data_IF_187957294042
#
_entry.id   IF_187957294042
#
_cell.length_a   1.000
_cell.length_b   1.000
_cell.length_c   1.000
_cell.angle_alpha   90.00
_cell.angle_beta   90.00
_cell.angle_gamma   90.00
#
_symmetry.space_group_name_H-M   'P 1'
#
loop_
_entity.id
_entity.type
_entity.pdbx_description
1 polymer ?
#
# COMPACT_ATOMS: atom_id res chain seq x y z
N UNK A 1 17.67 4.40 -11.35
CA UNK A 1 16.54 4.38 -9.88
C UNK A 1 15.74 5.69 -9.27
N UNK A 2 14.46 5.53 -9.57
CA UNK A 2 13.62 6.76 -9.10
C UNK A 2 13.45 6.85 -7.89
N UNK A 3 13.43 8.00 -7.47
CA UNK A 3 13.02 8.07 -5.24
C UNK A 3 11.77 7.41 -5.45
N UNK A 4 11.52 7.12 -4.22
CA UNK A 4 10.40 6.78 -3.25
C UNK A 4 10.11 8.13 -2.88
N UNK A 5 9.21 8.78 -3.02
CA UNK A 5 8.11 9.37 -2.06
C UNK A 5 7.77 9.17 -0.74
N UNK A 6 7.84 9.80 0.27
CA UNK A 6 7.27 9.73 1.97
C UNK A 6 6.35 11.01 2.21
N UNK A 7 5.77 10.67 2.42
CA UNK A 7 4.00 12.28 3.32
C UNK A 7 4.65 11.91 4.51
N UNK A 8 4.56 13.33 4.96
CA UNK A 8 4.71 13.63 6.14
C UNK A 8 3.45 13.75 6.77
N UNK A 9 4.05 13.36 8.36
CA UNK A 9 2.01 13.28 9.23
C UNK A 9 3.22 14.29 10.25
N UNK A 10 2.09 15.31 11.11
CA UNK A 10 2.04 16.24 11.91
C UNK A 10 2.07 15.91 13.27
N UNK A 11 2.63 14.67 13.35
CA UNK A 11 3.00 14.18 14.99
C UNK A 11 3.47 12.72 15.05
N UNK A 12 4.06 12.60 16.32
CA UNK A 12 4.74 11.84 16.72
C UNK A 12 5.44 11.13 15.56
N UNK A 13 5.88 9.96 16.36
CA UNK A 13 6.74 8.83 15.61
C UNK A 13 7.19 9.23 13.86
N UNK A 14 6.50 9.61 13.29
CA UNK A 14 6.95 9.78 11.68
C UNK A 14 8.06 10.10 11.19
N UNK A 15 8.56 11.76 11.94
CA UNK A 15 9.69 12.28 11.58
C UNK A 15 10.75 11.41 12.16
N UNK A 16 10.65 10.74 13.52
CA UNK A 16 11.86 9.84 13.99
C UNK A 16 12.07 8.85 12.90
N UNK A 17 11.08 8.02 12.23
CA UNK A 17 11.26 6.92 11.40
C UNK A 17 12.17 7.29 10.18
N UNK A 18 11.68 8.69 9.58
CA UNK A 18 12.18 9.23 8.26
C UNK A 18 13.35 9.71 8.71
N UNK A 19 13.82 10.64 9.60
CA UNK A 19 15.36 10.52 10.08
C UNK A 19 15.96 9.37 10.30
N UNK A 20 15.58 8.39 10.98
CA UNK A 20 16.32 6.57 10.59
C UNK A 20 16.77 6.31 9.60
N UNK A 21 15.35 6.52 8.49
CA UNK A 21 15.70 5.85 7.26
C UNK A 21 16.64 6.60 6.47
N UNK A 22 17.16 8.17 6.74
CA UNK A 22 18.21 9.01 6.09
C UNK A 22 19.61 8.32 6.55
N UNK A 23 19.93 7.44 7.85
CA UNK A 23 21.19 6.64 8.16
C UNK A 23 21.32 5.55 7.58
N UNK A 24 20.04 5.13 6.96
CA UNK A 24 20.08 3.70 6.21
C UNK A 24 20.11 3.87 5.05
N UNK A 25 21.72 2.88 4.18
CA UNK A 25 21.85 2.55 3.22
C UNK A 25 20.25 2.33 2.33
N UNK A 26 19.31 3.52 2.16
CA UNK A 26 17.86 3.20 1.47
C UNK A 26 18.10 3.74 -0.18
N UNK A 27 16.97 3.09 -0.80
CA UNK A 27 17.21 3.54 -2.09
C UNK A 27 16.68 5.30 -1.78
N UNK A 28 17.11 6.24 -2.78
CA UNK A 28 17.35 7.94 -2.36
C UNK A 28 15.27 7.64 -2.35
N UNK A 29 14.78 8.83 -1.40
CA UNK A 29 13.51 9.48 -1.48
C UNK A 29 13.71 10.56 -0.69
N UNK A 30 12.16 11.37 -0.82
CA UNK A 30 12.04 12.70 -0.29
C UNK A 30 10.97 12.63 0.46
N UNK A 31 10.99 13.85 1.17
CA UNK A 31 9.51 13.93 1.67
C UNK A 31 8.47 15.18 1.39
N UNK A 32 7.63 15.10 0.76
CA UNK A 32 6.81 16.42 0.74
C UNK A 32 5.89 17.17 2.10
N UNK A 33 6.69 18.23 2.42
CA UNK A 33 6.26 18.55 3.57
C UNK A 33 6.50 20.30 3.82
N UNK A 34 6.19 20.77 4.54
CA UNK A 34 6.91 21.96 4.75
C UNK A 34 8.13 22.22 5.55
N UNK A 35 9.10 22.32 4.56
CA UNK A 35 10.65 22.61 5.46
C UNK A 35 10.80 22.72 7.06
N UNK A 36 10.08 24.34 6.74
CA UNK A 36 10.40 24.73 8.65
C UNK A 36 10.26 24.17 9.60
N UNK A 37 8.82 23.05 9.35
CA UNK A 37 8.39 22.27 10.22
C UNK A 37 9.12 21.17 10.50
N UNK A 38 9.88 20.76 9.49
CA UNK A 38 10.96 19.56 9.55
C UNK A 38 12.55 20.07 10.55
N UNK A 39 12.57 21.16 10.28
CA UNK A 39 13.63 21.72 10.72
C UNK A 39 13.82 21.91 12.50
N UNK A 40 11.96 22.17 12.43
CA UNK A 40 11.84 22.23 13.82
C UNK A 40 11.97 20.65 14.18
N UNK A 41 11.61 20.03 13.90
CA UNK A 41 11.10 18.01 14.44
C UNK A 41 12.57 17.82 14.97
N UNK A 42 13.78 18.51 13.35
CA UNK A 42 15.16 17.54 13.83
C UNK A 42 15.70 18.52 15.32
N UNK A 43 15.54 19.98 15.05
CA UNK A 43 16.27 20.39 16.26
C UNK A 43 15.65 20.28 17.62
N UNK A 44 14.09 19.77 17.88
CA UNK A 44 13.80 18.86 19.05
C UNK A 44 14.20 17.69 19.54
N UNK A 45 14.27 16.49 18.28
CA UNK A 45 15.00 15.17 18.61
C UNK A 45 16.80 15.12 18.20
N UNK A 46 17.45 16.91 18.76
CA UNK A 46 18.60 17.15 18.42
C UNK A 46 19.22 15.66 17.81
N UNK A 47 18.57 15.92 15.84
CA UNK A 47 19.32 15.37 15.11
C UNK A 47 20.28 15.88 14.04
N UNK A 48 21.33 15.22 13.99
CA UNK A 48 22.18 16.02 12.86
C UNK A 48 22.11 16.03 11.27
N UNK A 49 20.88 15.27 10.80
CA UNK A 49 20.68 14.55 9.76
C UNK A 49 20.43 16.46 8.63
N UNK A 50 21.38 16.81 8.08
CA UNK A 50 20.73 18.02 7.04
C UNK A 50 19.87 17.59 6.35
N UNK A 51 19.14 19.04 5.92
CA UNK A 51 18.03 19.60 5.12
C UNK A 51 18.61 19.70 3.75
N UNK A 52 17.78 18.75 2.77
CA UNK A 52 18.21 19.40 1.07
C UNK A 52 16.87 19.73 1.20
N UNK A 53 16.55 21.05 0.58
CA UNK A 53 15.14 21.18 0.35
C UNK A 53 15.41 21.40 -1.51
N UNK A 54 14.83 20.69 -1.95
CA UNK A 54 14.92 20.23 -3.42
C UNK A 54 13.59 20.89 -4.70
N UNK A 55 13.76 21.38 -5.61
CA UNK A 55 12.52 21.72 -6.12
C UNK A 55 12.73 20.55 -7.77
N UNK A 56 13.64 20.38 -7.65
CA UNK A 56 13.45 19.12 -8.82
C UNK A 56 14.72 17.52 -7.96
N UNK A 57 13.45 16.33 -8.56
CA UNK A 57 13.58 15.21 -7.91
C UNK A 57 14.87 14.75 -8.06
N UNK A 58 15.46 15.46 -9.24
CA UNK A 58 16.90 14.97 -9.57
C UNK A 58 18.15 15.11 -8.42
N UNK A 59 17.16 16.59 -7.89
CA UNK A 59 18.42 16.91 -7.14
C UNK A 59 18.43 16.33 -5.58
N UNK A 60 18.05 14.96 -5.60
CA UNK A 60 18.06 13.92 -4.11
C UNK A 60 19.58 13.74 -3.82
N UNK A 61 19.53 13.94 -2.41
CA UNK A 61 20.71 13.35 -1.69
C UNK A 61 20.56 12.18 -1.49
N UNK A 62 21.41 11.16 -1.29
CA UNK A 62 21.49 10.20 -0.49
C UNK A 62 21.91 10.15 1.07
N UNK A 63 22.12 11.58 1.46
CA UNK A 63 23.02 11.73 2.58
C UNK A 63 22.37 12.78 3.50
N UNK A 64 20.98 13.17 2.76
CA UNK A 64 20.89 14.12 3.67
C UNK A 64 18.79 13.51 3.48
N UNK A 65 18.12 14.51 4.19
CA UNK A 65 16.72 14.53 4.27
C UNK A 65 16.12 15.42 3.10
N UNK A 66 15.69 15.07 1.80
CA UNK A 66 15.52 15.75 1.04
C UNK A 66 13.78 15.91 1.12
N UNK A 67 13.51 17.61 0.92
CA UNK A 67 11.99 18.02 1.11
C UNK A 67 11.94 18.27 -0.03
N UNK A 68 10.70 18.26 -1.02
CA UNK A 68 10.02 19.02 -1.87
C UNK A 68 8.49 19.61 -0.81
N UNK A 69 8.95 21.26 -0.84
CA UNK A 69 7.99 21.90 -0.24
C UNK A 69 6.61 22.13 -0.83
N UNK A 70 5.59 21.93 0.65
CA UNK A 70 4.29 22.12 0.15
C UNK A 70 4.13 23.51 0.76
N UNK A 71 2.79 24.09 0.01
CA UNK A 71 2.38 25.61 -0.14
C UNK A 71 1.87 25.79 1.91
N UNK A 72 0.93 24.99 2.03
CA UNK A 72 0.30 24.85 3.45
C UNK A 72 1.45 24.87 4.22
N UNK A 73 1.20 25.43 5.48
CA UNK A 73 2.09 25.50 6.66
C UNK A 73 1.36 24.40 7.45
N UNK A 74 2.89 23.40 8.69
CA UNK A 74 2.66 23.03 9.39
C UNK A 74 2.60 23.38 10.80
N UNK A 75 1.77 23.79 11.33
CA UNK A 75 1.93 23.60 13.08
C UNK A 75 2.25 22.81 13.49
N UNK A 76 3.29 23.12 14.33
CA UNK A 76 4.55 22.38 15.30
C UNK A 76 3.72 21.54 16.49
N UNK A 77 4.06 20.31 16.91
CA UNK A 77 4.10 19.54 18.22
C UNK A 77 4.01 17.64 17.79
N UNK A 78 4.55 17.74 18.71
CA UNK A 78 4.97 16.08 18.42
C UNK A 78 3.24 14.89 19.20
N UNK A 79 2.60 15.80 20.07
CA UNK A 79 1.94 14.72 20.48
C UNK A 79 0.32 15.24 20.17
N UNK A 80 0.22 16.32 19.59
CA UNK A 80 -0.90 16.73 19.31
C UNK A 80 -0.90 16.59 17.47
N UNK A 81 -2.50 16.14 17.41
CA UNK A 81 -3.04 16.28 16.01
C UNK A 81 -3.68 17.72 16.09
N UNK A 82 -3.25 18.72 14.76
CA UNK A 82 -3.80 20.03 14.66
C UNK A 82 -4.97 19.53 13.65
N UNK A 83 -6.05 19.80 13.74
CA UNK A 83 -6.87 20.13 12.30
C UNK A 83 -6.43 20.80 11.63
N UNK A 84 -5.64 21.78 11.46
CA UNK A 84 -5.19 23.28 10.86
C UNK A 84 -3.99 22.57 10.13
N UNK A 85 -3.69 21.14 10.22
CA UNK A 85 -2.17 20.81 9.52
C UNK A 85 -2.98 19.90 8.62
N UNK A 86 -4.27 19.43 8.77
CA UNK A 86 -5.20 18.74 7.36
C UNK A 86 -5.03 19.15 6.49
N UNK A 87 -4.78 20.45 5.73
CA UNK A 87 -4.85 21.09 4.36
C UNK A 87 -3.21 20.38 3.80
N UNK A 88 -2.57 20.79 5.08
CA UNK A 88 -1.03 20.36 4.56
C UNK A 88 -0.68 18.91 3.84
N UNK A 89 -1.36 17.69 4.75
CA UNK A 89 -1.55 16.61 4.85
C UNK A 89 -2.01 15.80 3.35
N UNK A 90 -3.30 16.59 3.12
CA UNK A 90 -3.88 16.56 1.62
C UNK A 90 -3.25 16.92 0.61
N UNK A 91 -2.79 18.15 0.54
CA UNK A 91 -1.73 18.80 -0.54
C UNK A 91 -0.53 17.83 -0.74
N UNK A 92 0.07 17.26 0.70
CA UNK A 92 1.14 16.41 0.51
C UNK A 92 0.98 15.05 -0.55
N UNK A 93 -0.45 14.90 -0.08
CA UNK A 93 -0.74 13.49 -0.71
C UNK A 93 -1.20 13.52 -1.72
N UNK A 94 -1.84 14.50 -2.51
CA UNK A 94 -2.03 15.12 -4.07
C UNK A 94 -0.56 15.36 -4.74
N UNK A 95 0.53 15.91 -4.26
CA UNK A 95 1.30 16.41 -5.06
C UNK A 95 1.84 14.82 -5.09
N UNK A 96 2.10 13.96 -4.08
CA UNK A 96 2.72 12.47 -4.16
C UNK A 96 1.59 11.67 -4.87
N UNK A 97 0.78 12.01 -5.23
CA UNK A 97 0.04 11.06 -6.28
C UNK A 97 0.01 11.47 -8.08
N UNK A 98 0.52 12.96 -7.89
CA UNK A 98 0.34 13.59 -9.27
C UNK A 98 1.88 12.89 -9.63
N UNK A 99 2.87 12.94 -8.57
CA UNK A 99 4.33 12.57 -9.30
C UNK A 99 4.32 10.73 -9.32
N UNK A 100 3.76 10.20 -9.00
CA UNK A 100 3.43 9.09 -9.08
C UNK A 100 2.94 8.56 -10.08
N UNK A 101 1.42 9.45 -10.43
CA UNK A 101 0.94 9.48 -12.13
C UNK A 101 1.73 9.86 -12.73
N UNK A 102 3.07 10.50 -13.08
CA UNK A 102 3.69 11.59 -13.70
C UNK A 102 5.18 10.45 -14.16
N UNK A 103 5.01 9.15 -13.50
CA UNK A 103 5.87 7.99 -13.01
C UNK A 103 7.34 8.84 -13.02
N UNK A 104 7.47 10.31 -12.30
CA UNK A 104 8.40 10.24 -11.18
C UNK A 104 9.22 9.94 -10.63
N UNK A 105 8.62 8.69 -9.86
CA UNK A 105 8.89 8.52 -8.40
C UNK A 105 8.36 6.73 -8.87
N UNK A 106 9.06 5.80 -7.89
CA UNK A 106 8.84 4.59 -8.05
C UNK A 106 7.72 3.85 -7.24
N UNK A 107 7.42 4.70 -6.28
CA UNK A 107 6.50 4.46 -5.77
C UNK A 107 5.89 5.39 -4.00
N UNK A 108 5.02 5.36 -3.62
CA UNK A 108 4.53 6.36 -2.39
C UNK A 108 4.60 5.58 -1.13
N UNK A 109 5.59 5.61 -0.24
CA UNK A 109 5.03 5.20 1.18
C UNK A 109 4.20 6.32 2.17
N UNK A 110 3.33 5.88 2.63
CA UNK A 110 2.85 6.47 3.31
C UNK A 110 2.74 6.58 4.73
N UNK A 111 3.13 7.35 5.45
CA UNK A 111 3.51 7.40 6.84
C UNK A 111 1.92 7.27 8.06
N UNK A 112 1.87 6.85 9.07
CA UNK A 112 0.82 6.59 10.07
C UNK A 112 -0.08 8.20 9.86
N UNK A 113 -1.52 8.10 10.12
CA UNK A 113 -2.56 9.03 10.07
C UNK A 113 -2.97 9.05 11.30
N UNK A 114 -3.60 10.55 12.15
CA UNK A 114 -4.32 10.18 12.75
C UNK A 114 -6.01 10.26 11.82
N UNK A 115 -6.57 9.16 11.98
CA UNK A 115 -7.60 9.37 10.71
C UNK A 115 -8.97 10.11 11.60
N UNK A 116 -9.12 10.04 12.91
CA UNK A 116 -10.46 10.67 13.46
C UNK A 116 -10.04 12.13 13.03
N UNK A 117 -8.71 12.87 13.25
CA UNK A 117 -8.97 14.17 12.75
C UNK A 117 -8.77 14.64 11.56
N UNK A 118 -8.44 13.64 10.08
CA UNK A 118 -8.65 13.91 8.85
C UNK A 118 -10.22 14.02 8.55
N UNK A 119 -11.09 12.74 9.05
CA UNK A 119 -12.21 12.57 9.32
C UNK A 119 -13.16 14.07 9.18
N UNK A 120 -13.04 14.11 10.48
CA UNK A 120 -13.62 15.57 11.13
C UNK A 120 -13.49 16.68 10.38
N UNK A 121 -12.56 16.89 9.38
CA UNK A 121 -12.53 17.94 8.69
C UNK A 121 -12.61 16.85 7.46
N UNK A 122 -12.97 16.86 6.98
CA UNK A 122 -14.08 16.55 5.65
C UNK A 122 -12.86 15.58 4.85
N UNK A 123 -12.00 14.71 5.34
CA UNK A 123 -11.45 13.75 4.29
C UNK A 123 -12.30 12.69 4.15
N UNK A 124 -13.23 12.56 3.89
CA UNK A 124 -14.07 11.22 3.78
C UNK A 124 -13.90 10.13 3.23
N UNK A 125 -12.71 9.52 3.96
CA UNK A 125 -12.39 8.56 3.57
C UNK A 125 -11.83 7.94 3.92
N UNK A 126 -12.41 6.12 4.53
CA UNK A 126 -11.59 5.24 5.40
C UNK A 126 -10.11 5.35 5.88
N UNK A 127 -9.19 5.45 4.63
CA UNK A 127 -8.24 5.54 4.80
C UNK A 127 -7.35 5.82 3.55
N UNK A 128 -5.94 6.04 3.46
CA UNK A 128 -4.91 6.30 2.34
C UNK A 128 -5.59 5.76 0.70
N UNK A 129 -5.40 3.65 1.35
CA UNK A 129 -5.82 3.33 0.17
C UNK A 129 -7.35 3.37 -0.66
N UNK A 130 -8.17 4.08 -0.24
CA UNK A 130 -9.64 4.39 -0.34
C UNK A 130 -9.45 5.59 -1.37
N UNK A 131 -8.84 7.00 -1.00
CA UNK A 131 -8.13 7.61 -1.39
C UNK A 131 -7.45 7.49 -2.49
N UNK A 132 -6.61 6.98 -2.74
CA UNK A 132 -5.90 6.70 -3.88
C UNK A 132 -6.33 5.90 -4.63
N UNK A 133 -7.18 4.97 -4.63
CA UNK A 133 -7.95 4.09 -5.81
C UNK A 133 -9.24 5.62 -6.35
N UNK A 134 -9.66 6.77 -5.45
CA UNK A 134 -10.81 7.18 -6.17
C UNK A 134 -9.68 7.97 -7.00
N UNK A 135 -8.60 9.18 -6.03
CA UNK A 135 -8.06 9.69 -7.39
C UNK A 135 -7.47 8.81 -8.43
N UNK A 136 -6.84 8.14 -8.58
CA UNK A 136 -6.49 7.31 -9.67
C UNK A 136 -7.21 6.76 -10.72
N UNK A 137 -8.68 6.62 -10.20
CA UNK A 137 -10.01 6.20 -10.59
C UNK A 137 -9.31 4.37 -10.99
N UNK A 138 -8.75 3.97 -10.12
CA UNK A 138 -8.32 2.39 -10.51
C UNK A 138 -8.99 1.51 -9.05
N UNK A 139 -9.46 0.57 -9.11
CA UNK A 139 -9.88 -0.69 -7.95
C UNK A 139 -8.29 -0.86 -7.35
N UNK A 140 -7.98 -0.40 -5.57
CA UNK A 140 -6.73 -1.04 -5.58
C UNK A 140 -7.22 -2.46 -5.24
N UNK A 141 -5.92 -2.81 -4.39
CA UNK A 141 -5.50 -4.30 -4.43
C UNK A 141 -4.57 -4.20 -3.18
N UNK A 142 -4.75 -4.70 -2.06
CA UNK A 142 -4.11 -4.78 -1.13
C UNK A 142 -2.90 -5.99 -1.36
N UNK A 143 -1.69 -6.00 -0.95
CA UNK A 143 -0.68 -7.07 -1.31
C UNK A 143 0.13 -6.88 -0.20
N UNK A 144 0.36 -8.10 0.87
CA UNK A 144 1.29 -8.68 2.08
C UNK A 144 2.47 -9.00 1.25
N UNK A 145 3.53 -8.61 1.69
CA UNK A 145 4.71 -9.05 1.05
C UNK A 145 5.86 -9.29 1.71
N UNK A 146 6.71 -10.45 1.32
CA UNK A 146 8.13 -10.42 1.77
C UNK A 146 8.89 -11.09 0.64
N UNK A 147 10.52 -11.49 0.74
CA UNK A 147 11.18 -11.87 -0.45
C UNK A 147 10.81 -12.94 -0.85
N UNK A 148 10.55 -13.80 -0.27
CA UNK A 148 9.42 -15.06 -1.01
C UNK A 148 7.92 -15.21 -0.80
N UNK A 149 7.04 -14.90 -0.46
CA UNK A 149 5.68 -14.65 -0.74
C UNK A 149 5.20 -13.59 -0.39
N UNK A 150 4.08 -13.51 -2.14
CA UNK A 150 3.13 -12.23 -2.05
C UNK A 150 1.62 -12.98 -1.87
N UNK A 151 0.55 -12.40 -1.28
CA UNK A 151 -0.17 -12.62 -0.74
C UNK A 151 -1.36 -11.33 -0.64
N UNK A 152 -2.31 -11.78 -1.88
CA UNK A 152 -3.53 -10.61 -2.03
C UNK A 152 -5.08 -11.28 -1.49
N UNK A 153 -5.21 -10.28 -0.79
CA UNK A 153 -6.43 -10.43 -0.42
C UNK A 153 -7.65 -9.85 -1.25
N UNK A 154 -8.76 -10.66 -1.15
CA UNK A 154 -10.35 -10.87 -2.01
C UNK A 154 -10.51 -9.28 -1.63
N UNK A 155 -11.11 -9.42 0.21
CA UNK A 155 -11.82 -8.31 0.74
C UNK A 155 -10.79 -7.51 1.86
N UNK A 156 -11.16 -6.63 2.03
CA UNK A 156 -10.14 -5.76 2.98
C UNK A 156 -11.34 -5.18 3.90
N UNK A 157 -10.89 -4.81 5.53
CA UNK A 157 -11.60 -4.19 6.36
C UNK A 157 -13.02 -4.19 6.13
N UNK A 158 -13.27 -5.44 6.22
CA UNK A 158 -15.10 -5.46 6.14
C UNK A 158 -15.26 -6.70 7.29
N UNK A 159 -16.18 -6.60 8.26
CA UNK A 159 -16.76 -7.99 8.72
C UNK A 159 -16.93 -8.96 8.75
N UNK A 160 -16.78 -10.42 9.37
CA UNK A 160 -16.30 -11.69 8.57
C UNK A 160 -17.74 -11.76 8.32
N UNK A 161 -19.05 -11.15 8.70
CA UNK A 161 -20.41 -11.44 8.20
C UNK A 161 -20.50 -10.86 6.69
N UNK A 162 -19.87 -10.50 6.31
CA UNK A 162 -19.75 -9.72 4.87
C UNK A 162 -19.12 -10.13 3.89
N UNK A 163 -18.15 -11.58 4.21
CA UNK A 163 -16.98 -12.07 2.85
C UNK A 163 -17.90 -12.69 2.29
N UNK A 164 -18.71 -13.64 2.98
CA UNK A 164 -19.71 -14.32 1.82
C UNK A 164 -20.44 -13.98 0.86
N UNK A 165 -20.78 -12.26 0.94
CA UNK A 165 -21.41 -11.35 0.22
C UNK A 165 -20.58 -10.98 -0.98
N UNK A 166 -19.26 -10.71 -0.31
CA UNK A 166 -18.05 -10.14 -1.44
C UNK A 166 -17.32 -11.62 -2.19
N UNK A 167 -17.21 -12.40 -1.93
CA UNK A 167 -17.13 -14.09 -2.77
C UNK A 167 -17.79 -13.50 -3.93
N UNK A 168 -17.71 -13.70 -5.08
CA UNK A 168 -18.42 -13.35 -6.05
C UNK A 168 -17.80 -13.60 -7.34
N UNK A 169 -17.85 -14.40 -8.42
CA UNK A 169 -16.81 -14.71 -9.71
C UNK A 169 -16.48 -13.30 -10.26
N UNK A 170 -17.31 -12.31 -9.95
CA UNK A 170 -16.75 -10.67 -11.06
C UNK A 170 -15.80 -10.21 -9.61
N UNK A 171 -15.82 -10.37 -8.48
CA UNK A 171 -14.63 -9.95 -7.56
C UNK A 171 -13.93 -10.70 -7.69
N UNK A 172 -13.80 -12.08 -7.58
CA UNK A 172 -12.65 -12.98 -7.82
C UNK A 172 -11.44 -12.74 -8.77
N UNK A 173 -12.56 -12.65 -9.69
CA UNK A 173 -11.92 -12.70 -11.96
C UNK A 173 -11.01 -11.04 -11.57
N UNK A 174 -11.82 -10.16 -11.26
CA UNK A 174 -11.15 -8.90 -11.03
C UNK A 174 -10.15 -9.16 -10.42
N UNK A 175 -10.05 -9.23 -9.05
CA UNK A 175 -9.10 -9.60 -8.34
C UNK A 175 -7.28 -10.15 -8.78
N UNK A 176 -7.76 -11.32 -9.24
CA UNK A 176 -6.70 -12.03 -9.44
C UNK A 176 -6.54 -11.38 -11.23
N UNK A 177 -7.32 -10.67 -11.97
CA UNK A 177 -6.72 -10.37 -13.06
C UNK A 177 -5.27 -9.52 -12.60
N UNK A 178 -6.04 -8.38 -11.67
CA UNK A 178 -5.12 -7.25 -10.77
C UNK A 178 -4.02 -7.77 -10.90
N UNK A 179 -3.77 -8.38 -9.68
CA UNK A 179 -3.06 -9.27 -9.43
C UNK A 179 -2.09 -9.93 -10.16
N UNK A 180 -2.16 -10.46 -10.83
CA UNK A 180 -1.61 -11.07 -12.44
C UNK A 180 -0.42 -9.87 -13.34
N UNK A 181 -1.94 -8.86 -13.61
CA UNK A 181 -1.09 -7.49 -14.24
C UNK A 181 0.25 -6.88 -13.10
N UNK A 182 -0.24 -6.85 -11.73
CA UNK A 182 0.71 -6.17 -11.02
C UNK A 182 2.68 -6.93 -10.74
N UNK A 183 1.82 -8.47 -10.68
CA UNK A 183 2.84 -9.49 -10.43
C UNK A 183 4.07 -8.99 -11.98
N UNK A 184 3.39 -8.94 -12.79
CA UNK A 184 4.22 -9.30 -14.28
C UNK A 184 4.35 -7.58 -13.93
N UNK A 185 3.83 -6.79 -14.37
CA UNK A 185 4.51 -5.31 -14.47
C UNK A 185 4.85 -4.25 -13.65
N UNK A 186 4.42 -4.41 -11.97
CA UNK A 186 5.47 -3.35 -11.07
C UNK A 186 6.40 -5.00 -10.35
N UNK A 187 6.20 -6.30 -10.06
CA UNK A 187 7.85 -6.82 -9.70
C UNK A 187 8.63 -7.32 -10.62
N UNK A 188 7.80 -7.78 -12.11
CA UNK A 188 8.85 -7.99 -12.94
C UNK A 188 8.69 -9.59 -13.09
N UNK A 189 7.76 -10.15 -12.31
CA UNK A 189 7.48 -11.91 -12.76
C UNK A 189 6.61 -12.29 -13.91
N UNK A 190 7.41 -12.92 -15.49
CA UNK A 190 6.63 -12.43 -16.24
C UNK A 190 5.72 -14.13 -16.46
N UNK A 191 5.54 -15.24 -16.09
CA UNK A 191 4.88 -15.99 -16.00
C UNK A 191 4.78 -16.55 -14.33
N UNK A 192 3.77 -15.74 -13.84
CA UNK A 192 3.52 -16.11 -12.32
C UNK A 192 2.61 -17.13 -11.83
N UNK A 193 3.12 -17.79 -11.13
CA UNK A 193 2.61 -18.57 -10.54
C UNK A 193 1.27 -18.18 -9.03
N UNK A 194 0.12 -18.82 -9.31
CA UNK A 194 -0.75 -18.68 -8.25
C UNK A 194 -1.49 -19.32 -7.92
N UNK A 195 -1.54 -19.45 -6.76
CA UNK A 195 -2.80 -20.13 -5.85
C UNK A 195 -4.10 -19.58 -5.45
N UNK A 196 -4.96 -20.08 -4.72
CA UNK A 196 -5.83 -19.93 -4.98
C UNK A 196 -6.03 -20.82 -3.14
N UNK A 197 -6.75 -19.34 -2.38
CA UNK A 197 -6.79 -20.17 -1.28
C UNK A 197 -8.56 -20.72 -1.07
N UNK A 198 -9.23 -21.68 -0.63
CA UNK A 198 -10.08 -22.25 -0.23
C UNK A 198 -11.07 -21.22 1.35
N UNK A 199 -12.08 -20.98 1.08
CA UNK A 199 -12.56 -20.07 1.96
C UNK A 199 -12.61 -20.42 3.71
N UNK A 200 -12.06 -21.97 3.69
CA UNK A 200 -11.80 -22.58 5.08
C UNK A 200 -10.97 -23.78 4.91
N UNK A 201 -10.73 -24.43 6.16
CA UNK A 201 -9.18 -25.38 6.14
C UNK A 201 -10.18 -26.65 5.87
N UNK A 202 -11.65 -26.93 5.31
CA UNK A 202 -12.33 -27.76 4.82
C UNK A 202 -12.92 -27.50 3.36
N UNK A 203 -12.73 -26.49 2.46
CA UNK A 203 -12.23 -26.65 1.38
C UNK A 203 -14.37 -26.89 0.85
N UNK A 204 -15.31 -26.69 1.66
CA UNK A 204 -16.35 -26.80 1.70
C UNK A 204 -17.07 -28.07 1.61
N UNK A 205 -15.74 -29.32 1.33
CA UNK A 205 -15.99 -30.87 1.65
C UNK A 205 -17.37 -30.96 0.54
N UNK A 206 -16.86 -30.99 -1.04
CA UNK A 206 -17.88 -31.13 -1.79
C UNK A 206 -19.26 -30.33 -1.66
N UNK A 207 -19.19 -29.30 -1.31
CA UNK A 207 -20.89 -28.97 -0.88
C UNK A 207 -21.47 -29.13 0.32
N UNK A 208 -21.28 -30.23 1.31
CA UNK A 208 -21.58 -30.29 2.38
C UNK A 208 -21.60 -29.19 3.18
N UNK A 209 -20.32 -28.46 3.24
CA UNK A 209 -20.26 -27.22 4.18
C UNK A 209 -20.36 -25.93 3.64
N UNK A 210 -20.12 -25.78 2.41
CA UNK A 210 -20.36 -24.72 1.31
C UNK A 210 -20.32 -25.10 -0.02
N UNK A 211 -20.49 -24.04 -0.51
CA UNK A 211 -20.76 -24.48 -2.42
C UNK A 211 -20.22 -23.40 -2.92
N UNK A 212 -19.08 -22.41 -2.04
CA UNK A 212 -18.29 -21.01 -2.87
C UNK A 212 -17.30 -21.86 -3.53
N UNK A 213 -16.78 -22.79 -3.40
CA UNK A 213 -15.70 -23.39 -4.16
C UNK A 213 -16.04 -24.02 -5.43
N UNK A 214 -17.08 -24.15 -4.96
CA UNK A 214 -17.46 -24.92 -6.60
C UNK A 214 -18.01 -23.96 -7.59
N UNK A 215 -18.98 -23.47 -6.88
CA UNK A 215 -20.27 -22.28 -7.64
C UNK A 215 -19.05 -21.15 -7.98
N UNK A 216 -17.96 -20.70 -7.75
CA UNK A 216 -17.74 -19.36 -7.49
C UNK A 216 -15.79 -19.74 -8.03
N UNK A 217 -15.20 -20.53 -6.70
CA UNK A 217 -13.67 -20.40 -6.79
C UNK A 217 -13.37 -21.15 -8.20
N UNK A 218 -13.45 -22.06 -7.60
CA UNK A 218 -12.86 -23.45 -9.36
C UNK A 218 -13.69 -22.73 -10.38
N UNK A 219 -14.86 -22.57 -10.97
CA UNK A 219 -14.64 -22.08 -12.40
C UNK A 219 -13.98 -20.67 -12.63
N UNK A 220 -13.52 -19.70 -11.66
CA UNK A 220 -12.43 -18.72 -12.46
C UNK A 220 -11.54 -19.28 -11.96
N UNK A 221 -10.96 -20.39 -11.72
CA UNK A 221 -9.29 -20.87 -11.58
C UNK A 221 -9.08 -21.33 -13.02
N UNK A 222 -10.37 -22.25 -13.22
CA UNK A 222 -10.63 -23.09 -14.99
C UNK A 222 -10.72 -22.22 -15.73
N UNK A 223 -11.23 -20.91 -16.01
CA UNK A 223 -11.35 -19.55 -16.29
C UNK A 223 -9.46 -19.05 -17.14
N UNK A 224 -8.58 -19.19 -16.28
CA UNK A 224 -7.48 -18.55 -15.78
C UNK A 224 -6.88 -19.66 -16.23
N UNK A 225 -6.73 -21.06 -16.11
CA UNK A 225 -6.07 -22.10 -16.85
C UNK A 225 -6.56 -22.02 -18.30
N UNK A 226 -7.49 -21.97 -18.89
CA UNK A 226 -7.83 -21.89 -20.17
C UNK A 226 -7.46 -21.00 -20.94
N UNK A 227 -7.07 -19.77 -20.41
CA UNK A 227 -6.09 -19.08 -20.68
C UNK A 227 -4.50 -19.19 -20.52
N UNK A 228 -4.19 -19.86 -20.59
CA UNK A 228 -2.90 -19.89 -20.19
C UNK A 228 -2.33 -19.55 -19.26
N UNK A 229 -2.93 -19.31 -18.15
CA UNK A 229 -2.54 -18.77 -16.46
C UNK A 229 -2.40 -19.95 -15.62
N UNK A 230 -0.89 -20.30 -15.18
CA UNK A 230 -0.82 -20.68 -14.21
C UNK A 230 -0.87 -20.71 -12.45
N UNK A 231 -2.38 -20.95 -12.58
CA UNK A 231 -3.18 -20.98 -11.37
C UNK A 231 -3.54 -22.22 -10.67
N UNK A 232 -3.58 -22.41 -9.58
CA UNK A 232 -4.13 -23.35 -8.77
C UNK A 232 -4.77 -22.89 -7.78
N UNK A 233 -5.26 -24.63 -7.21
CA UNK A 233 -6.55 -24.08 -6.22
C UNK A 233 -8.11 -24.82 -6.82
N UNK A 234 -9.23 -24.48 -5.51
CA UNK A 234 -8.99 -24.09 -4.20
C UNK A 234 -7.78 -24.84 -3.45
N UNK A 235 -7.09 -24.51 -2.54
CA UNK A 235 -6.31 -25.11 -2.05
C UNK A 235 -7.10 -24.39 -0.22
N UNK A 236 -6.61 -25.73 0.39
CA UNK A 236 -7.36 -25.26 1.81
C UNK A 236 -6.20 -24.62 2.58
N UNK A 237 -6.89 -23.53 3.67
CA UNK A 237 -6.50 -22.28 3.76
C UNK A 237 -5.24 -22.54 4.98
N UNK A 238 -5.42 -23.49 5.64
CA UNK A 238 -4.54 -24.20 6.90
C UNK A 238 -3.05 -24.55 6.15
N UNK A 239 -3.41 -25.47 5.03
CA UNK A 239 -1.84 -26.04 4.59
C UNK A 239 -1.41 -25.64 3.14
N UNK A 240 -2.26 -24.56 2.76
CA UNK A 240 -1.42 -23.53 1.31
C UNK A 240 -0.36 -22.33 1.99
N UNK A 241 -0.04 -22.55 2.98
CA UNK A 241 1.35 -21.75 3.15
C UNK A 241 2.12 -22.69 4.15
N UNK A 242 2.50 -23.81 3.85
CA UNK A 242 3.53 -25.02 4.32
C UNK A 242 4.74 -24.94 3.35
N UNK A 243 5.88 -24.99 3.83
CA UNK A 243 7.14 -24.83 3.22
C UNK A 243 6.90 -25.60 1.96
N UNK A 244 6.34 -26.59 2.12
CA UNK A 244 6.21 -28.08 0.82
C UNK A 244 5.39 -27.38 0.15
N UNK A 245 4.10 -26.76 0.36
CA UNK A 245 2.95 -26.38 -0.39
C UNK A 245 3.69 -25.38 -1.95
N UNK A 246 4.19 -24.27 -0.23
CA UNK A 246 4.80 -23.49 -1.34
C UNK A 246 6.32 -23.71 -2.59
N UNK A 247 6.47 -24.50 -2.33
CA UNK A 247 7.66 -25.40 -3.67
C UNK A 247 7.11 -25.64 -4.62
N UNK A 248 5.70 -25.97 -4.76
CA UNK A 248 4.83 -26.20 -5.73
C UNK A 248 4.17 -25.00 -6.41
N UNK A 249 3.76 -23.93 -5.44
CA UNK A 249 3.32 -22.18 -6.08
C UNK A 249 4.60 -21.49 -6.87
#
# INVERSE_FOLDING_TARGET
NLPFISKPMTSGINIEIVLNCVKENLPKFFLVTDPKWAEKCIKNLNSNVEINIIENIKDCSKKALNILPIKNKVKFGFKKSYKENVPAIIESLDNSIKLAKQKKVSGIVTLPIIKKTLIENGFNYPGHTEYLGKISNKKPLMIMLNQKLKVATLTTHIPISQITKKVTKKNLENTIQIYINSLTKDFGIINPRIAVSALNPHSGEEGKIGKEEINIIKPIIDKFKKKGKTIYGPIPADTMFHQDALKDI
#
